data_IF_067883713032
#
_entry.id   IF_067883713032
#
_cell.length_a   1.000
_cell.length_b   1.000
_cell.length_c   1.000
_cell.angle_alpha   90.00
_cell.angle_beta   90.00
_cell.angle_gamma   90.00
#
_symmetry.space_group_name_H-M   'P 1'
#
loop_
_entity.id
_entity.type
_entity.pdbx_description
1 polymer ?
#
# COMPACT_ATOMS: atom_id res chain seq x y z
N UNK A 1 7.07 1.90 24.91
CA UNK A 1 6.77 1.36 23.58
C UNK A 1 6.74 2.85 22.82
N UNK A 2 7.56 2.89 21.95
CA UNK A 2 7.78 4.13 20.86
C UNK A 2 6.33 3.61 20.19
N UNK A 3 5.65 4.83 19.75
CA UNK A 3 4.55 4.13 18.65
C UNK A 3 5.06 3.70 17.08
N UNK A 4 4.69 2.87 16.50
CA UNK A 4 5.31 2.93 15.20
C UNK A 4 5.36 3.87 14.24
N UNK A 5 4.33 4.94 14.52
CA UNK A 5 4.25 6.16 14.31
C UNK A 5 5.46 7.09 14.16
N UNK A 6 5.87 7.22 15.37
CA UNK A 6 7.32 7.75 16.43
C UNK A 6 8.38 7.51 15.59
N UNK A 7 8.37 5.91 15.20
CA UNK A 7 9.90 5.45 14.69
C UNK A 7 9.75 5.76 13.17
N UNK A 8 8.59 6.35 12.23
CA UNK A 8 8.77 6.70 11.02
C UNK A 8 9.33 7.54 11.10
N UNK A 9 8.56 8.62 12.25
CA UNK A 9 8.81 10.28 12.08
C UNK A 9 10.51 10.26 12.12
N UNK A 10 11.23 9.41 13.43
CA UNK A 10 12.45 9.65 13.20
C UNK A 10 13.53 8.97 12.19
N UNK A 11 13.04 8.03 11.50
CA UNK A 11 13.81 7.92 9.77
C UNK A 11 12.93 8.66 9.16
N UNK A 12 12.21 9.53 9.07
CA UNK A 12 12.12 10.61 7.97
C UNK A 12 12.77 11.96 8.24
N UNK A 13 13.11 12.38 9.62
CA UNK A 13 13.19 13.18 10.06
C UNK A 13 15.18 12.99 9.61
N UNK A 14 15.45 11.57 9.59
CA UNK A 14 16.85 11.41 9.58
C UNK A 14 17.16 11.03 7.91
N UNK A 15 15.95 10.83 6.96
CA UNK A 15 16.45 11.26 5.59
C UNK A 15 16.35 12.99 5.04
N UNK A 16 15.59 13.20 6.07
CA UNK A 16 15.55 14.83 5.53
C UNK A 16 17.27 15.21 5.66
N UNK A 17 17.84 15.06 6.95
CA UNK A 17 18.91 15.56 7.14
C UNK A 17 19.74 15.26 6.31
N UNK A 18 20.04 13.89 5.56
CA UNK A 18 20.93 13.39 5.03
C UNK A 18 20.51 14.33 3.73
N UNK A 19 19.42 14.41 2.99
CA UNK A 19 19.23 15.25 2.17
C UNK A 19 19.61 16.60 2.50
N UNK A 20 19.67 17.52 3.51
CA UNK A 20 20.35 19.12 3.96
C UNK A 20 21.86 18.72 3.79
N UNK A 21 22.33 17.46 4.23
CA UNK A 21 23.66 17.44 4.08
C UNK A 21 24.10 17.19 2.31
N UNK A 22 23.32 16.20 1.59
CA UNK A 22 23.73 16.27 0.32
C UNK A 22 23.61 17.82 -0.55
N UNK A 23 22.74 18.47 -0.32
CA UNK A 23 22.75 19.92 -0.81
C UNK A 23 23.48 20.42 -0.41
N UNK A 24 24.14 20.94 0.95
CA UNK A 24 25.08 21.96 1.51
C UNK A 24 26.25 21.26 0.95
N UNK A 25 26.47 19.65 0.52
CA UNK A 25 27.98 18.99 -0.14
C UNK A 25 27.89 19.59 -1.64
N UNK A 26 26.80 19.50 -2.42
CA UNK A 26 26.69 20.00 -3.22
C UNK A 26 27.15 21.93 -3.53
N UNK A 27 26.77 22.52 -2.44
CA UNK A 27 26.83 24.02 -2.44
C UNK A 27 28.22 24.25 -2.05
N UNK A 28 29.17 22.81 -1.31
CA UNK A 28 30.77 23.13 -0.91
C UNK A 28 31.47 22.96 -1.76
N UNK A 29 31.16 22.00 -2.64
CA UNK A 29 32.01 21.53 -4.21
C UNK A 29 32.18 22.49 -4.71
N UNK A 30 31.29 23.43 -4.94
CA UNK A 30 31.34 24.55 -6.09
C UNK A 30 32.33 25.52 -5.47
N UNK A 31 32.46 25.77 -4.41
CA UNK A 31 34.10 26.93 -3.66
C UNK A 31 34.80 25.85 -3.67
N UNK A 32 34.91 24.70 -3.96
CA UNK A 32 36.69 23.75 -4.08
C UNK A 32 37.62 23.64 -2.71
N UNK A 33 36.96 23.68 -1.50
CA UNK A 33 37.32 23.91 -0.58
C UNK A 33 36.88 22.21 0.18
N UNK A 34 38.26 21.41 0.42
CA UNK A 34 38.63 20.19 0.56
C UNK A 34 38.25 19.68 1.96
N UNK A 35 38.15 20.48 3.03
CA UNK A 35 38.19 20.49 4.57
C UNK A 35 36.87 20.26 4.43
N UNK A 36 35.82 21.26 4.23
CA UNK A 36 34.31 21.39 4.73
C UNK A 36 33.72 20.45 3.94
N UNK A 37 34.08 19.94 2.74
CA UNK A 37 33.93 18.57 1.88
C UNK A 37 34.04 17.23 2.65
N UNK A 38 35.18 16.75 3.12
CA UNK A 38 35.31 16.07 3.56
C UNK A 38 34.73 15.61 4.82
N UNK A 39 34.72 16.66 5.94
CA UNK A 39 33.46 16.88 7.43
C UNK A 39 32.18 16.44 6.27
N UNK A 40 31.52 17.22 5.64
CA UNK A 40 30.31 17.24 5.26
C UNK A 40 30.29 15.22 5.01
N UNK A 41 31.18 14.84 3.86
CA UNK A 41 31.03 13.46 3.65
C UNK A 41 30.87 12.15 4.81
N UNK A 42 31.87 12.84 5.88
CA UNK A 42 31.69 11.92 6.69
C UNK A 42 30.16 12.31 7.76
N UNK A 43 29.98 13.42 7.82
CA UNK A 43 28.24 13.75 8.37
C UNK A 43 27.23 12.73 7.78
N UNK A 44 27.58 12.97 6.56
CA UNK A 44 26.58 12.13 5.45
C UNK A 44 26.73 10.61 5.93
N UNK A 45 27.76 9.79 5.88
CA UNK A 45 28.34 8.34 6.04
C UNK A 45 27.79 8.09 7.52
N UNK A 46 27.74 9.27 8.57
CA UNK A 46 26.97 8.78 9.89
C UNK A 46 25.62 9.08 10.02
N UNK A 47 24.91 9.76 8.92
CA UNK A 47 23.40 9.61 9.16
C UNK A 47 23.02 8.83 8.29
N UNK A 48 23.67 8.38 7.15
CA UNK A 48 23.02 7.31 6.96
C UNK A 48 23.48 5.52 7.20
N UNK A 49 23.87 5.25 8.46
CA UNK A 49 24.18 4.94 9.11
C UNK A 49 23.06 4.73 10.08
N UNK A 50 22.92 5.62 10.84
CA UNK A 50 21.93 6.50 11.57
C UNK A 50 20.60 5.62 11.02
N UNK A 51 20.17 6.00 9.68
CA UNK A 51 18.82 5.43 8.87
C UNK A 51 18.83 3.96 8.74
N UNK A 52 20.00 3.38 8.54
CA UNK A 52 19.95 1.80 8.54
C UNK A 52 19.31 1.56 10.06
N UNK A 53 19.64 1.83 11.08
CA UNK A 53 19.52 1.70 12.77
C UNK A 53 18.02 2.02 12.58
N UNK A 54 17.74 3.30 12.33
CA UNK A 54 16.09 3.63 13.02
C UNK A 54 15.35 2.75 12.32
N UNK A 55 15.91 1.98 10.54
CA UNK A 55 15.01 1.45 9.69
C UNK A 55 14.58 0.46 10.44
N UNK A 56 15.29 -0.63 11.14
CA UNK A 56 15.10 -1.49 11.56
C UNK A 56 14.10 -2.00 12.71
N UNK A 57 13.95 -0.94 13.02
CA UNK A 57 12.55 -0.25 14.16
C UNK A 57 11.71 -0.25 13.33
N UNK A 58 10.74 0.15 12.09
CA UNK A 58 10.20 -0.01 11.37
C UNK A 58 9.62 -1.45 10.70
N UNK A 59 8.80 -1.73 11.53
CA UNK A 59 8.23 -3.22 10.81
C UNK A 59 7.00 -3.01 9.63
N UNK A 60 7.45 -2.31 8.73
CA UNK A 60 6.36 -1.91 7.74
C UNK A 60 6.74 -2.94 6.39
N UNK A 61 5.86 -3.66 5.90
CA UNK A 61 5.69 -4.11 4.66
C UNK A 61 5.26 -3.56 3.63
N UNK A 62 6.05 -3.46 2.24
CA UNK A 62 6.22 -2.52 1.40
C UNK A 62 5.91 -4.16 0.27
N UNK A 63 4.79 -3.84 -0.70
CA UNK A 63 4.43 -4.61 -1.97
C UNK A 63 5.06 -3.98 -2.59
N UNK A 64 5.65 -5.35 -3.26
CA UNK A 64 6.78 -4.99 -4.98
C UNK A 64 6.11 -4.34 -5.56
N UNK A 65 5.28 -4.09 -6.14
CA UNK A 65 4.47 -3.22 -6.96
C UNK A 65 4.91 -1.86 -6.50
N UNK A 66 4.58 -1.71 -5.27
CA UNK A 66 4.95 0.01 -4.59
C UNK A 66 6.44 0.09 -5.16
N UNK A 67 7.23 -0.41 -5.03
CA UNK A 67 8.86 -0.41 -5.23
C UNK A 67 8.86 -0.34 -6.64
N UNK A 68 8.36 -0.97 -7.44
CA UNK A 68 7.94 -0.76 -9.10
C UNK A 68 7.55 0.40 -9.88
N UNK A 69 6.40 1.18 -9.16
CA UNK A 69 6.27 2.29 -9.21
C UNK A 69 7.26 3.84 -8.50
N UNK A 70 7.68 3.09 -7.89
CA UNK A 70 9.20 4.00 -7.06
C UNK A 70 10.29 4.42 -8.20
N UNK A 71 10.71 3.11 -8.50
CA UNK A 71 11.91 2.72 -9.54
C UNK A 71 11.56 2.86 -10.87
N UNK A 72 10.19 3.24 -11.53
CA UNK A 72 9.35 3.90 -12.60
C UNK A 72 9.61 5.48 -12.27
N UNK A 73 9.56 6.25 -11.18
CA UNK A 73 9.47 7.57 -10.71
C UNK A 73 7.55 8.05 -10.90
N UNK A 74 7.26 7.02 -10.79
CA UNK A 74 5.63 6.75 -10.41
C UNK A 74 4.94 7.46 -9.56
N UNK A 75 4.15 7.70 -9.17
CA UNK A 75 3.29 8.12 -7.92
C UNK A 75 3.08 6.46 -7.02
N UNK A 76 3.89 6.22 -6.08
CA UNK A 76 3.15 5.17 -5.47
C UNK A 76 1.26 4.97 -4.80
N UNK A 77 0.65 6.09 -4.54
CA UNK A 77 -0.55 6.00 -4.44
C UNK A 77 -0.96 5.49 -5.25
N UNK A 78 -1.01 4.99 -6.39
CA UNK A 78 -1.28 4.91 -7.91
C UNK A 78 -2.10 3.23 -7.72
N UNK A 79 -0.95 2.78 -6.73
CA UNK A 79 -1.41 1.08 -6.11
C UNK A 79 -2.38 1.13 -5.52
N UNK A 80 -2.39 2.19 -4.05
CA UNK A 80 -3.61 2.46 -3.33
C UNK A 80 -4.98 2.43 -4.14
N UNK A 81 -4.68 3.02 -5.07
CA UNK A 81 -5.82 4.00 -5.90
C UNK A 81 -6.22 2.73 -6.97
N UNK A 82 -5.56 1.44 -7.47
CA UNK A 82 -5.70 0.67 -8.28
C UNK A 82 -6.58 -0.52 -7.52
N UNK A 83 -5.50 -0.77 -6.49
CA UNK A 83 -6.34 -1.88 -4.82
C UNK A 83 -7.30 -1.70 -4.47
N UNK A 84 -7.80 -0.27 -4.09
CA UNK A 84 -9.07 0.32 -3.85
C UNK A 84 -10.28 0.16 -4.97
N UNK A 85 -10.06 0.00 -6.47
CA UNK A 85 -11.10 0.54 -7.42
C UNK A 85 -11.37 -0.98 -7.60
N UNK A 86 -9.84 -1.88 -7.65
CA UNK A 86 -9.97 -3.20 -8.16
C UNK A 86 -11.25 -4.28 -6.32
N UNK A 87 -11.25 -3.59 -5.70
CA UNK A 87 -11.69 -4.39 -4.62
C UNK A 87 -13.04 -3.94 -4.59
N UNK A 88 -13.62 -2.77 -4.70
CA UNK A 88 -14.84 -2.19 -5.36
C UNK A 88 -15.47 -2.85 -6.67
N UNK A 89 -14.74 -2.71 -7.63
CA UNK A 89 -14.98 -3.68 -8.78
C UNK A 89 -15.47 -5.42 -7.83
N UNK A 90 -14.91 -5.95 -7.73
CA UNK A 90 -14.78 -7.78 -6.63
C UNK A 90 -15.93 -7.31 -6.06
N UNK A 91 -16.43 -6.50 -5.22
CA UNK A 91 -17.27 -6.41 -4.06
C UNK A 91 -18.70 -6.18 -4.92
N UNK A 92 -18.66 -5.75 -6.14
CA UNK A 92 -19.66 -5.71 -6.53
C UNK A 92 -20.08 -6.55 -7.45
N UNK A 93 -19.50 -7.16 -8.23
CA UNK A 93 -19.35 -8.66 -8.65
C UNK A 93 -20.05 -9.78 -8.11
N UNK A 94 -19.62 -9.43 -6.41
CA UNK A 94 -19.74 -10.83 -5.71
C UNK A 94 -21.32 -10.32 -5.09
N UNK A 95 -21.42 -9.31 -4.91
CA UNK A 95 -23.03 -8.75 -4.62
C UNK A 95 -23.68 -9.62 -5.50
N UNK A 96 -23.74 -8.93 -6.83
CA UNK A 96 -24.46 -9.26 -7.87
C UNK A 96 -24.36 -10.87 -7.76
N UNK A 97 -23.49 -11.62 -7.80
CA UNK A 97 -23.51 -13.11 -7.91
C UNK A 97 -24.39 -13.91 -6.90
N UNK A 98 -24.07 -13.33 -5.68
CA UNK A 98 -25.16 -13.82 -4.54
C UNK A 98 -26.75 -13.27 -4.63
N UNK A 99 -26.28 -11.99 -5.20
CA UNK A 99 -28.35 -11.54 -5.56
C UNK A 99 -28.77 -12.61 -6.83
N UNK A 100 -28.10 -12.98 -7.42
CA UNK A 100 -28.56 -13.91 -8.67
C UNK A 100 -28.90 -15.10 -7.97
N UNK A 101 -27.87 -15.80 -7.58
CA UNK A 101 -28.02 -17.18 -6.79
C UNK A 101 -29.46 -17.34 -5.47
N UNK A 102 -29.75 -16.32 -5.03
CA UNK A 102 -30.59 -16.42 -4.26
C UNK A 102 -31.94 -16.25 -5.04
N UNK A 103 -31.67 -15.59 -5.89
CA UNK A 103 -32.89 -15.39 -6.99
C UNK A 103 -33.71 -16.79 -7.44
N UNK A 104 -32.53 -17.45 -8.21
CA UNK A 104 -32.47 -18.55 -8.93
C UNK A 104 -32.85 -19.75 -7.77
N UNK A 105 -32.32 -19.88 -6.35
CA UNK A 105 -33.09 -20.65 -5.21
C UNK A 105 -34.52 -20.30 -5.12
N UNK A 106 -34.78 -18.93 -4.82
CA UNK A 106 -36.17 -18.74 -4.44
C UNK A 106 -37.20 -19.14 -6.11
N UNK A 107 -36.69 -19.26 -6.90
CA UNK A 107 -37.51 -19.23 -8.01
C UNK A 107 -37.70 -20.65 -8.12
N UNK A 108 -36.66 -21.97 -8.16
CA UNK A 108 -36.80 -23.43 -8.43
C UNK A 108 -37.42 -23.56 -7.07
N UNK A 109 -37.26 -23.36 -5.70
CA UNK A 109 -38.14 -23.52 -4.80
C UNK A 109 -40.04 -23.24 -5.17
N UNK A 110 -40.05 -22.41 -5.58
CA UNK A 110 -41.34 -21.89 -5.81
C UNK A 110 -42.31 -22.95 -6.95
N UNK A 111 -41.39 -22.97 -8.18
CA UNK A 111 -41.83 -24.08 -9.04
C UNK A 111 -42.20 -24.86 -8.68
N UNK A 112 -40.88 -26.03 -7.56
CA UNK A 112 -41.11 -27.02 -7.41
C UNK A 112 -42.62 -26.84 -6.16
N UNK A 113 -42.89 -26.20 -5.53
CA UNK A 113 -44.13 -26.22 -4.83
C UNK A 113 -45.32 -26.24 -5.66
N UNK A 114 -45.04 -25.36 -6.72
CA UNK A 114 -46.51 -25.09 -7.14
C UNK A 114 -46.80 -26.66 -8.49
N UNK A 115 -45.35 -27.07 -8.80
CA UNK A 115 -45.88 -28.75 -9.60
C UNK A 115 -46.46 -29.73 -8.52
N UNK A 116 -45.99 -29.21 -7.16
CA UNK A 116 -46.69 -30.66 -6.23
C UNK A 116 -48.00 -30.52 -6.35
N UNK A 117 -48.56 -29.22 -6.15
CA UNK A 117 -49.74 -28.47 -6.10
C UNK A 117 -50.76 -28.58 -7.13
N UNK A 118 -50.24 -28.76 -8.39
CA UNK A 118 -50.88 -28.57 -9.45
C UNK A 118 -50.85 -30.74 -9.55
N UNK A 119 -49.90 -31.22 -9.07
CA UNK A 119 -50.05 -32.40 -9.06
C UNK A 119 -51.18 -33.37 -8.45
N UNK A 120 -51.12 -32.69 -7.06
CA UNK A 120 -52.19 -33.15 -5.90
C UNK A 120 -53.73 -32.86 -6.11
N UNK A 121 -53.77 -31.55 -7.25
CA UNK A 121 -55.06 -31.43 -7.80
C UNK A 121 -55.87 -32.56 -8.79
N UNK A 122 -54.65 -32.61 -9.75
CA UNK A 122 -55.35 -33.79 -10.38
C UNK A 122 -55.33 -35.19 -10.16
N UNK A 123 -55.14 -35.61 -9.15
CA UNK A 123 -55.30 -36.60 -8.17
C UNK A 123 -56.34 -37.00 -7.52
N UNK A 124 -56.82 -35.85 -6.74
CA UNK A 124 -58.24 -35.26 -5.79
C UNK A 124 -59.51 -35.15 -7.13
#
# INVERSE_FOLDING_TARGET
MDSPKQNLNQVTNSIDRAQEILNQLYLTSSSYNVIPLAQGMNNLVVELYNMVKLGEKCHIQVPIDVINLIDDGKNPDEYTRDMLNSYIAKNQITKEKQTHSRIYKGISSRTSVRLSLTRWQLIS
#
